data_IF_843627026179
#
_entry.id   IF_843627026179
#
_cell.length_a   1.000
_cell.length_b   1.000
_cell.length_c   1.000
_cell.angle_alpha   90.00
_cell.angle_beta   90.00
_cell.angle_gamma   90.00
#
_symmetry.space_group_name_H-M   'P 1'
#
loop_
_entity.id
_entity.type
_entity.pdbx_description
1 polymer ?
#
# COMPACT_ATOMS: atom_id res chain seq x y z
N UNK A 1 16.50 7.39 33.25
CA UNK A 1 15.71 7.71 32.27
C UNK A 1 14.62 8.54 32.20
N UNK A 2 14.39 9.20 31.54
CA UNK A 2 12.75 9.63 31.71
C UNK A 2 12.02 8.62 30.93
N UNK A 3 10.99 8.77 31.46
CA UNK A 3 9.90 7.71 30.50
C UNK A 3 9.41 8.74 29.35
N UNK A 4 9.36 8.40 28.26
CA UNK A 4 8.43 9.00 26.94
C UNK A 4 7.23 8.82 27.01
N UNK A 5 6.15 9.48 26.35
CA UNK A 5 4.84 8.87 26.61
C UNK A 5 4.62 8.38 25.32
N UNK A 6 5.38 8.16 24.25
CA UNK A 6 5.16 7.60 22.90
C UNK A 6 6.49 7.13 22.43
N UNK A 7 6.23 5.98 21.58
CA UNK A 7 7.42 5.26 20.79
C UNK A 7 7.53 6.44 19.60
N UNK A 8 9.19 6.39 19.92
CA UNK A 8 9.22 7.49 18.86
C UNK A 8 9.66 7.13 16.89
N UNK A 9 9.70 5.70 17.17
CA UNK A 9 10.14 4.66 15.74
C UNK A 9 10.15 3.68 16.27
N UNK A 10 9.89 3.24 14.75
CA UNK A 10 9.28 1.08 14.50
C UNK A 10 10.29 1.51 13.68
N UNK A 11 10.95 -0.12 13.35
CA UNK A 11 11.24 -0.93 12.39
C UNK A 11 10.32 -2.00 11.82
N UNK A 12 10.03 -1.54 10.15
CA UNK A 12 8.95 -2.02 9.77
C UNK A 12 9.93 -3.11 9.02
N UNK A 13 9.48 -4.22 8.42
CA UNK A 13 9.69 -5.30 7.91
C UNK A 13 10.01 -4.46 6.55
N UNK A 14 11.15 -4.84 5.48
CA UNK A 14 11.58 -4.43 4.27
C UNK A 14 10.35 -4.48 3.49
N UNK A 15 9.68 -4.09 2.46
CA UNK A 15 10.46 -2.76 1.90
C UNK A 15 9.75 -1.45 2.51
N UNK A 16 9.59 -1.60 4.01
CA UNK A 16 8.68 -0.49 4.60
C UNK A 16 9.68 0.43 5.18
N UNK A 17 10.85 -0.31 5.75
CA UNK A 17 11.95 0.26 6.54
C UNK A 17 11.33 1.03 7.96
N UNK A 18 12.45 1.96 8.20
CA UNK A 18 12.11 3.10 9.50
C UNK A 18 11.06 3.48 9.12
N UNK A 19 9.89 4.00 10.38
CA UNK A 19 8.64 5.10 10.34
C UNK A 19 9.21 5.66 11.71
N UNK A 20 9.22 7.04 11.42
CA UNK A 20 9.46 7.51 12.71
C UNK A 20 7.81 8.20 13.31
N UNK A 21 7.69 8.59 14.66
CA UNK A 21 6.41 8.61 14.80
C UNK A 21 5.65 10.62 14.13
N UNK A 22 6.81 11.21 13.93
CA UNK A 22 6.47 12.57 13.62
C UNK A 22 5.86 12.00 11.48
N UNK A 23 7.09 11.21 10.90
CA UNK A 23 6.65 10.87 9.92
C UNK A 23 5.20 9.78 9.39
N UNK A 24 4.52 8.99 10.71
CA UNK A 24 3.00 8.53 11.10
C UNK A 24 2.08 9.37 10.90
N UNK A 25 2.50 10.45 11.78
CA UNK A 25 1.44 11.36 12.33
C UNK A 25 0.99 12.28 11.15
N UNK A 26 2.11 12.37 10.23
CA UNK A 26 1.90 13.46 8.48
C UNK A 26 1.14 12.54 7.59
N UNK A 27 0.99 11.08 7.39
CA UNK A 27 0.48 10.20 6.89
C UNK A 27 -0.73 10.68 6.76
N UNK A 28 -1.18 10.69 5.31
CA UNK A 28 -3.18 11.00 5.00
C UNK A 28 -3.65 9.75 6.09
N UNK A 29 -4.59 9.52 6.43
CA UNK A 29 -5.26 9.01 7.01
C UNK A 29 -5.14 6.97 6.32
N UNK A 30 -6.07 7.33 4.97
CA UNK A 30 -5.77 5.70 4.24
C UNK A 30 -4.20 5.10 4.42
N UNK A 31 -2.66 5.79 4.36
CA UNK A 31 -2.57 5.19 4.69
C UNK A 31 -1.86 5.03 5.52
N UNK A 32 -1.71 5.65 6.47
CA UNK A 32 -1.76 5.14 7.98
C UNK A 32 -2.50 3.48 8.30
N UNK A 33 -4.00 3.78 7.92
CA UNK A 33 -4.47 2.70 8.01
C UNK A 33 -4.69 1.76 7.48
N UNK A 34 -3.74 1.78 6.34
CA UNK A 34 -3.27 1.02 5.41
C UNK A 34 -2.76 0.21 6.48
N UNK A 35 -1.09 0.56 7.17
CA UNK A 35 -0.50 -0.13 7.37
C UNK A 35 -0.53 -0.96 8.95
N UNK A 36 -1.80 0.20 9.75
CA UNK A 36 -2.56 -0.49 10.37
C UNK A 36 -3.24 -1.79 10.35
N UNK A 37 -3.70 -1.56 9.29
CA UNK A 37 -4.19 -2.95 8.78
C UNK A 37 -3.49 -4.59 8.58
N UNK A 38 -2.42 -4.04 7.72
CA UNK A 38 -1.50 -5.38 7.74
C UNK A 38 -0.78 -5.62 8.82
N UNK A 39 -0.65 -4.87 9.78
CA UNK A 39 0.02 -5.16 11.03
C UNK A 39 -0.91 -6.19 11.60
N UNK A 40 -2.47 -6.06 11.85
CA UNK A 40 -3.35 -7.07 12.34
C UNK A 40 -3.15 -8.10 11.37
N UNK A 41 -3.55 -7.81 10.35
CA UNK A 41 -2.97 -9.06 9.54
C UNK A 41 -2.16 -10.12 9.46
N UNK A 42 -0.72 -9.60 9.75
CA UNK A 42 0.46 -10.50 10.06
C UNK A 42 0.46 -11.21 11.27
N UNK A 43 -0.04 -10.15 12.72
CA UNK A 43 -0.29 -10.53 14.13
C UNK A 43 -1.06 -12.09 13.93
N UNK A 44 -2.18 -11.93 12.98
CA UNK A 44 -2.88 -12.92 13.39
C UNK A 44 -2.46 -14.05 12.42
N UNK A 45 -1.77 -14.13 11.75
CA UNK A 45 -1.04 -15.23 10.23
C UNK A 45 -0.09 -15.60 10.42
N UNK A 46 1.23 -14.80 11.37
CA UNK A 46 2.27 -15.21 12.08
C UNK A 46 2.66 -14.53 13.17
N UNK A 47 2.52 -14.70 14.09
CA UNK A 47 2.60 -13.73 15.53
C UNK A 47 3.63 -13.74 15.80
N UNK A 48 4.62 -14.49 15.12
CA UNK A 48 6.12 -14.78 15.41
C UNK A 48 6.66 -13.99 14.28
N UNK A 49 6.29 -13.80 13.40
CA UNK A 49 6.82 -12.79 12.47
C UNK A 49 6.03 -11.09 12.39
N UNK A 50 5.98 -10.23 13.54
CA UNK A 50 5.35 -9.36 13.53
C UNK A 50 6.36 -8.37 12.26
N UNK A 51 5.20 -7.52 11.57
CA UNK A 51 5.44 -6.68 10.64
C UNK A 51 6.13 -5.62 10.97
N UNK A 52 6.37 -4.96 12.17
CA UNK A 52 6.28 -3.85 12.71
C UNK A 52 7.44 -4.05 14.05
N UNK A 53 8.52 -3.55 14.51
CA UNK A 53 9.50 -3.74 15.65
C UNK A 53 9.46 -2.12 16.66
N UNK A 54 9.64 -1.95 17.99
CA UNK A 54 10.16 -1.28 18.51
C UNK A 54 11.83 -1.07 17.87
N UNK A 55 11.91 0.32 17.64
CA UNK A 55 13.76 0.55 17.22
C UNK A 55 14.51 0.44 18.24
N UNK A 56 13.81 0.41 19.64
CA UNK A 56 14.53 0.38 20.93
C UNK A 56 14.70 -1.25 21.70
N UNK A 57 13.46 -1.81 22.21
CA UNK A 57 13.61 -2.91 22.74
C UNK A 57 13.09 -3.91 21.33
N UNK A 58 12.82 -3.74 20.36
CA UNK A 58 12.98 -4.99 19.23
C UNK A 58 11.55 -5.85 19.69
N UNK A 59 10.73 -5.24 20.70
CA UNK A 59 9.50 -5.40 20.90
C UNK A 59 8.57 -5.55 19.48
N UNK A 60 7.26 -6.56 19.34
CA UNK A 60 6.05 -6.12 18.22
C UNK A 60 5.67 -4.81 19.00
N UNK A 61 5.13 -4.03 17.55
CA UNK A 61 4.07 -2.61 17.95
C UNK A 61 3.25 -2.72 17.09
N UNK A 62 2.28 -1.98 17.30
CA UNK A 62 1.11 -1.70 16.44
C UNK A 62 0.66 0.13 16.63
N UNK A 63 -0.46 0.10 15.37
CA UNK A 63 -0.76 1.88 15.35
C UNK A 63 -1.89 1.47 16.14
N UNK A 64 -1.99 2.43 17.43
CA UNK A 64 -3.34 2.81 17.64
C UNK A 64 -3.92 3.94 16.84
N UNK A 65 -4.88 4.21 17.09
CA UNK A 65 -5.81 5.10 16.57
C UNK A 65 -6.59 5.86 18.07
N UNK A 66 -5.86 7.41 18.20
CA UNK A 66 -6.30 8.01 19.41
C UNK A 66 -7.23 9.35 19.07
N UNK A 67 -8.40 9.17 19.71
CA UNK A 67 -9.58 10.26 19.37
C UNK A 67 -8.81 11.42 19.61
N UNK A 68 -8.41 12.33 19.01
CA UNK A 68 -8.87 13.92 19.55
C UNK A 68 -9.64 14.76 19.11
N UNK A 69 -9.26 15.85 19.50
CA UNK A 69 -10.51 16.91 18.51
C UNK A 69 -10.71 17.38 17.59
N UNK A 70 -9.98 17.35 16.63
CA UNK A 70 -9.37 17.18 15.71
C UNK A 70 -9.98 15.76 14.33
N UNK A 71 -10.39 14.69 14.98
CA UNK A 71 -10.58 13.54 14.56
C UNK A 71 -9.41 12.12 15.12
N UNK A 72 -8.90 10.99 14.86
CA UNK A 72 -8.06 9.97 15.10
C UNK A 72 -6.56 10.06 14.44
N UNK A 73 -5.63 10.38 15.60
CA UNK A 73 -4.20 10.13 15.32
C UNK A 73 -3.81 8.64 15.33
N UNK A 74 -2.79 8.65 14.40
CA UNK A 74 -2.14 7.46 14.32
C UNK A 74 -1.39 8.22 15.66
N UNK A 75 -0.88 6.52 16.72
CA UNK A 75 -0.13 6.54 17.43
C UNK A 75 0.66 5.31 17.83
N UNK A 76 1.85 4.95 17.54
CA UNK A 76 2.74 3.59 18.31
C UNK A 76 2.38 3.27 19.72
N UNK A 77 2.36 1.99 19.49
CA UNK A 77 1.47 1.17 21.03
C UNK A 77 2.70 0.37 20.86
N UNK A 78 3.28 -0.58 22.11
CA UNK A 78 3.68 -1.69 22.12
C UNK A 78 2.25 -3.03 22.57
N UNK A 79 2.51 -4.52 21.91
CA UNK A 79 1.37 -5.33 22.84
C UNK A 79 1.83 -5.73 23.91
N UNK A 80 0.88 -6.50 24.53
CA UNK A 80 0.73 -6.69 26.03
C UNK A 80 2.44 -7.68 26.37
N UNK A 81 2.74 -8.32 25.42
CA UNK A 81 4.05 -9.40 25.61
C UNK A 81 5.33 -8.51 25.50
N UNK A 82 4.87 -7.24 25.31
CA UNK A 82 6.24 -6.51 25.20
C UNK A 82 7.09 -6.13 26.39
N UNK A 83 8.74 -5.76 26.01
CA UNK A 83 9.84 -5.28 27.02
C UNK A 83 9.12 -4.44 28.40
N UNK A 84 8.81 -4.75 29.66
CA UNK A 84 8.53 -3.26 30.20
C UNK A 84 9.41 -2.70 30.63
N UNK A 85 10.82 -2.58 30.38
CA UNK A 85 11.87 -1.87 30.82
C UNK A 85 12.57 -1.27 29.45
N UNK A 86 11.56 -0.97 28.32
CA UNK A 86 11.52 -0.17 27.85
C UNK A 86 10.91 1.72 27.67
N UNK A 87 11.92 2.80 27.94
CA UNK A 87 11.74 3.57 27.60
C UNK A 87 10.74 4.35 27.12
N UNK A 88 10.12 3.94 26.00
CA UNK A 88 8.56 3.96 25.38
C UNK A 88 7.75 3.28 25.91
N UNK A 89 8.05 2.45 26.97
CA UNK A 89 6.98 1.61 27.61
C UNK A 89 5.68 2.32 27.84
N UNK A 90 4.54 2.24 27.40
CA UNK A 90 2.93 3.27 27.52
C UNK A 90 2.48 2.27 28.68
N UNK A 91 2.68 1.37 29.35
CA UNK A 91 1.97 0.29 30.25
C UNK A 91 1.32 -0.82 29.43
N UNK A 92 0.55 -1.41 30.46
CA UNK A 92 0.09 -2.57 30.07
C UNK A 92 -1.25 -2.34 28.90
N UNK A 93 -1.63 -2.55 27.44
CA UNK A 93 -2.44 -2.40 26.73
C UNK A 93 -3.72 -2.81 27.37
N UNK A 94 -4.93 -2.78 27.13
CA UNK A 94 -6.32 -3.28 27.25
C UNK A 94 -5.98 -4.85 26.40
N UNK A 95 -6.35 -5.98 27.38
CA UNK A 95 -6.75 -7.16 26.68
C UNK A 95 -8.25 -6.69 25.86
N UNK A 96 -7.47 -7.99 24.42
CA UNK A 96 -9.00 -7.95 23.91
C UNK A 96 -10.06 -8.25 24.12
N UNK A 97 -10.43 -9.33 25.05
CA UNK A 97 -11.20 -10.07 26.03
C UNK A 97 -12.00 -8.81 26.69
N UNK A 98 -11.14 -8.18 27.59
CA UNK A 98 -11.69 -6.83 28.15
C UNK A 98 -12.35 -5.80 27.75
N UNK A 99 -11.76 -5.20 26.60
CA UNK A 99 -12.18 -4.75 25.50
C UNK A 99 -13.57 -5.03 24.91
N UNK A 100 -13.44 -6.36 24.77
CA UNK A 100 -15.03 -6.42 24.21
C UNK A 100 -16.47 -6.52 25.16
N UNK A 101 -15.62 -7.32 26.53
CA UNK A 101 -16.38 -6.70 27.75
C UNK A 101 -17.02 -6.03 27.71
N UNK A 102 -15.86 -5.02 27.95
CA UNK A 102 -16.26 -3.15 28.27
C UNK A 102 -17.06 -2.32 27.22
N UNK A 103 -16.99 -2.88 25.82
CA UNK A 103 -17.73 -2.22 24.50
C UNK A 103 -19.61 -2.78 24.60
N UNK A 104 -19.22 -4.19 24.74
CA UNK A 104 -20.82 -5.20 24.27
C UNK A 104 -21.18 -5.38 25.84
N UNK A 105 -20.63 -4.59 27.06
CA UNK A 105 -21.89 -5.20 28.19
C UNK A 105 -22.35 -6.18 28.77
N UNK A 106 -22.14 -7.41 28.11
CA UNK A 106 -22.07 -8.82 29.03
C UNK A 106 -23.37 -9.06 26.86
N UNK A 107 -24.07 -7.79 26.31
CA UNK A 107 -24.76 -8.21 25.51
C UNK A 107 -24.61 -8.63 23.87
N UNK A 108 -24.83 -9.92 23.88
CA UNK A 108 -24.00 -11.08 22.65
C UNK A 108 -24.64 -10.20 20.79
N UNK A 109 -25.73 -10.00 20.85
CA UNK A 109 -26.79 -9.55 20.13
C UNK A 109 -28.05 -8.58 20.24
N UNK A 110 -27.87 -7.72 19.52
CA UNK A 110 -29.23 -6.83 19.54
C UNK A 110 -30.13 -6.91 18.40
N UNK A 111 -31.60 -6.84 18.79
CA UNK A 111 -32.96 -7.21 17.74
C UNK A 111 -32.71 -6.57 16.26
N UNK A 112 -32.14 -5.51 16.43
CA UNK A 112 -31.69 -5.02 15.20
C UNK A 112 -30.64 -5.88 14.06
N UNK A 113 -29.72 -6.25 14.94
CA UNK A 113 -28.96 -7.23 14.16
C UNK A 113 -29.26 -8.15 13.90
N UNK A 114 -29.95 -9.03 14.46
CA UNK A 114 -30.65 -10.54 14.05
C UNK A 114 -32.10 -10.37 13.22
N UNK A 115 -32.60 -8.91 12.81
CA UNK A 115 -34.11 -8.76 12.16
C UNK A 115 -32.63 -8.52 10.45
N UNK A 116 -31.96 -7.50 10.55
CA UNK A 116 -31.07 -7.87 9.40
C UNK A 116 -30.63 -8.70 8.84
N UNK A 117 -29.56 -9.42 9.62
CA UNK A 117 -29.15 -11.51 9.45
C UNK A 117 -30.48 -12.12 8.85
N UNK A 118 -31.97 -11.75 9.58
CA UNK A 118 -32.90 -12.84 9.12
C UNK A 118 -33.59 -12.32 7.95
N UNK A 119 -33.72 -11.31 7.83
CA UNK A 119 -33.95 -10.71 6.58
C UNK A 119 -32.95 -10.93 5.17
N UNK A 120 -31.89 -10.71 5.22
CA UNK A 120 -31.27 -10.86 4.38
C UNK A 120 -30.79 -12.42 3.94
N UNK A 121 -31.20 -13.05 4.88
CA UNK A 121 -30.76 -14.61 4.76
C UNK A 121 -32.23 -14.95 4.24
N UNK A 122 -33.36 -14.13 4.21
CA UNK A 122 -34.67 -14.48 3.31
C UNK A 122 -34.44 -14.01 1.85
N UNK A 123 -33.88 -13.14 1.98
CA UNK A 123 -33.27 -12.70 0.63
C UNK A 123 -32.69 -13.81 -0.03
N UNK A 124 -31.41 -14.20 0.55
CA UNK A 124 -30.70 -15.34 -0.22
C UNK A 124 -31.63 -16.61 -0.37
N UNK A 125 -32.67 -16.95 0.73
CA UNK A 125 -33.64 -18.03 0.45
C UNK A 125 -34.47 -17.97 -1.05
N UNK A 126 -34.63 -16.99 -1.35
CA UNK A 126 -35.60 -16.98 -2.09
C UNK A 126 -35.14 -16.48 -3.57
N UNK A 127 -33.48 -16.77 -3.41
CA UNK A 127 -32.86 -16.44 -4.70
C UNK A 127 -32.96 -17.96 -5.35
N UNK A 128 -33.34 -18.47 -6.30
CA UNK A 128 -33.38 -19.40 -6.73
C UNK A 128 -31.77 -20.29 -7.45
N UNK A 129 -31.03 -19.45 -6.92
CA UNK A 129 -29.42 -19.82 -7.09
C UNK A 129 -29.12 -20.86 -5.85
N UNK A 130 -29.27 -20.25 -5.15
CA UNK A 130 -29.26 -20.43 -3.60
C UNK A 130 -29.31 -22.24 -3.23
N UNK A 131 -27.81 -22.80 -3.12
CA UNK A 131 -28.13 -23.70 -3.03
C UNK A 131 -28.34 -24.64 -1.02
N UNK A 132 -27.05 -23.18 -0.63
CA UNK A 132 -27.60 -23.05 0.98
C UNK A 132 -27.63 -22.46 1.45
N UNK A 133 -28.11 -21.57 2.30
CA UNK A 133 -28.30 -20.37 3.16
C UNK A 133 -27.86 -20.47 4.98
N UNK A 134 -27.35 -19.69 5.72
CA UNK A 134 -27.28 -20.55 7.12
C UNK A 134 -27.09 -18.74 8.05
N UNK A 135 -27.62 -18.75 9.23
CA UNK A 135 -27.49 -17.64 9.60
C UNK A 135 -26.43 -18.40 11.38
N UNK A 136 -25.68 -17.14 11.22
CA UNK A 136 -25.12 -17.28 12.64
C UNK A 136 -24.45 -19.23 13.16
N UNK A 137 -24.37 -19.30 11.92
CA UNK A 137 -23.83 -21.24 11.77
C UNK A 137 -22.58 -20.96 11.32
N UNK A 138 -21.91 -22.24 12.72
CA UNK A 138 -20.16 -22.53 12.29
C UNK A 138 -20.00 -23.14 11.38
N UNK A 139 -18.70 -21.98 10.43
CA UNK A 139 -18.29 -22.45 9.53
C UNK A 139 -17.13 -23.43 9.52
N UNK A 140 -17.26 -24.56 9.18
CA UNK A 140 -16.14 -25.44 9.99
C UNK A 140 -14.66 -25.26 8.55
N UNK A 141 -13.51 -25.31 9.19
CA UNK A 141 -12.99 -24.57 7.92
C UNK A 141 -11.76 -26.44 7.47
N UNK A 142 -11.96 -26.29 6.35
CA UNK A 142 -10.94 -27.35 5.73
C UNK A 142 -9.95 -28.21 6.15
N UNK A 143 -9.18 -27.14 7.11
CA UNK A 143 -8.47 -27.62 7.75
C UNK A 143 -7.73 -27.61 9.03
N UNK A 144 -8.05 -28.48 9.96
CA UNK A 144 -8.59 -28.49 11.90
C UNK A 144 -7.40 -27.66 12.57
N UNK A 145 -8.03 -25.97 12.37
CA UNK A 145 -8.09 -25.06 13.22
C UNK A 145 -9.08 -23.72 13.12
N UNK A 146 -9.97 -24.01 14.33
CA UNK A 146 -10.84 -22.67 14.79
C UNK A 146 -11.31 -21.74 13.88
N UNK A 147 -12.76 -22.57 13.65
CA UNK A 147 -13.98 -21.95 12.46
C UNK A 147 -14.56 -20.74 12.92
N UNK A 148 -15.17 -19.67 12.08
CA UNK A 148 -15.69 -18.75 12.28
C UNK A 148 -17.16 -18.67 11.38
N UNK A 149 -18.04 -18.06 12.43
CA UNK A 149 -19.32 -18.04 12.64
C UNK A 149 -19.51 -16.71 11.56
N UNK A 150 -20.26 -16.68 10.10
CA UNK A 150 -20.43 -15.38 9.62
C UNK A 150 -21.96 -15.31 10.16
N UNK A 151 -22.61 -13.73 10.32
CA UNK A 151 -23.65 -13.78 10.41
C UNK A 151 -24.93 -13.85 9.48
N UNK A 152 -24.32 -13.88 8.35
CA UNK A 152 -25.31 -14.73 7.32
C UNK A 152 -24.28 -15.28 6.51
N UNK A 153 -24.33 -16.71 5.90
CA UNK A 153 -23.70 -17.35 5.01
C UNK A 153 -24.48 -17.52 3.70
N UNK A 154 -24.37 -17.53 1.92
CA UNK A 154 -25.14 -18.05 1.40
C UNK A 154 -23.78 -18.66 0.79
N UNK A 155 -24.52 -19.92 -0.49
CA UNK A 155 -23.87 -20.47 -1.74
C UNK A 155 -24.61 -20.36 -2.69
N UNK A 156 -24.30 -19.57 -3.79
CA UNK A 156 -24.84 -19.45 -4.96
C UNK A 156 -24.40 -20.25 -5.84
N UNK A 157 -24.30 -21.85 -5.94
CA UNK A 157 -23.31 -22.07 -6.92
C UNK A 157 -22.48 -21.71 -7.60
N UNK A 158 -22.90 -21.76 -9.17
CA UNK A 158 -21.98 -21.03 -9.78
C UNK A 158 -21.05 -19.45 -9.38
N UNK A 159 -22.19 -19.12 -8.65
CA UNK A 159 -21.70 -17.52 -8.40
C UNK A 159 -21.08 -17.59 -7.27
N UNK A 160 -21.00 -18.77 -6.44
CA UNK A 160 -19.67 -18.92 -5.60
C UNK A 160 -21.00 -18.58 -4.18
N UNK A 161 -19.68 -18.72 -3.39
CA UNK A 161 -19.60 -18.85 -1.46
C UNK A 161 -19.88 -17.57 -1.00
N UNK A 162 -20.65 -16.30 -0.21
CA UNK A 162 -20.57 -15.54 0.11
C UNK A 162 -20.80 -15.17 1.51
N UNK A 163 -19.70 -14.60 2.41
CA UNK A 163 -19.91 -14.50 4.10
C UNK A 163 -20.62 -12.92 4.45
N UNK A 164 -21.70 -12.73 5.16
CA UNK A 164 -22.09 -11.53 5.02
C UNK A 164 -21.97 -11.00 6.42
N UNK A 165 -21.25 -9.96 7.09
CA UNK A 165 -20.90 -9.52 8.13
C UNK A 165 -21.71 -8.45 8.87
N UNK A 166 -22.34 -8.31 9.41
CA UNK A 166 -23.63 -7.04 9.71
C UNK A 166 -22.76 -6.21 10.80
N UNK A 167 -22.42 -5.11 10.78
CA UNK A 167 -22.45 -4.09 11.68
C UNK A 167 -22.75 -3.29 12.00
N UNK A 168 -23.28 -3.22 13.24
CA UNK A 168 -24.67 -2.03 13.95
C UNK A 168 -23.16 -1.24 15.24
N UNK A 169 -22.08 -1.76 15.66
CA UNK A 169 -21.28 -1.12 16.41
C UNK A 169 -19.89 -0.95 15.34
N UNK A 170 -18.43 -0.37 16.61
CA UNK A 170 -17.79 -0.39 16.18
C UNK A 170 -16.76 -1.76 16.13
N UNK A 171 -16.50 -2.29 15.35
CA UNK A 171 -15.76 -3.84 15.28
C UNK A 171 -14.15 -3.22 15.46
N UNK A 172 -13.49 -4.62 16.08
CA UNK A 172 -12.19 -4.50 16.31
C UNK A 172 -11.28 -4.65 15.26
N UNK A 173 -10.10 -4.08 15.18
CA UNK A 173 -9.07 -3.78 13.96
C UNK A 173 -8.74 -5.67 14.23
N UNK A 174 -8.77 -6.00 14.98
CA UNK A 174 -8.25 -7.84 15.17
C UNK A 174 -9.44 -8.62 14.81
N UNK A 175 -10.20 -8.83 14.94
CA UNK A 175 -11.65 -9.19 14.47
C UNK A 175 -11.59 -9.00 12.65
N UNK A 176 -11.38 -7.90 12.32
CA UNK A 176 -11.78 -7.77 11.23
C UNK A 176 -10.49 -8.72 10.37
N UNK A 177 -9.07 -8.56 10.49
CA UNK A 177 -8.16 -9.25 10.30
C UNK A 177 -7.91 -10.54 10.32
N UNK A 178 -8.77 -11.28 11.37
CA UNK A 178 -9.18 -12.78 11.82
C UNK A 178 -10.21 -13.09 10.59
N UNK A 179 -11.18 -12.98 10.36
CA UNK A 179 -12.37 -12.68 9.40
C UNK A 179 -12.00 -12.70 7.70
N UNK A 180 -11.56 -11.74 7.41
CA UNK A 180 -10.54 -11.63 5.94
C UNK A 180 -9.80 -12.83 6.12
N UNK A 181 -8.63 -13.49 7.13
CA UNK A 181 -7.70 -14.08 6.39
C UNK A 181 -8.95 -15.47 6.38
N UNK A 182 -9.50 -15.76 7.38
CA UNK A 182 -10.29 -17.43 7.58
C UNK A 182 -11.07 -17.36 5.94
N UNK A 183 -12.26 -16.37 5.57
CA UNK A 183 -12.76 -16.44 4.62
C UNK A 183 -12.03 -16.56 3.23
N UNK A 184 -10.93 -15.50 3.24
CA UNK A 184 -10.19 -16.02 2.29
C UNK A 184 -9.74 -17.48 2.24
N UNK A 185 -9.26 -18.20 2.98
CA UNK A 185 -8.92 -19.51 3.04
C UNK A 185 -9.59 -20.54 2.49
N UNK A 186 -10.99 -19.96 3.04
CA UNK A 186 -11.84 -20.99 2.83
C UNK A 186 -12.22 -21.20 0.92
N UNK A 187 -12.15 -20.15 0.51
CA UNK A 187 -12.48 -19.68 -1.03
C UNK A 187 -13.81 -18.62 -0.53
N UNK A 188 -14.06 -18.38 0.10
CA UNK A 188 -15.69 -17.59 0.79
C UNK A 188 -15.47 -15.68 0.13
N UNK A 189 -16.42 -15.28 -0.42
CA UNK A 189 -16.11 -14.00 -0.11
C UNK A 189 -17.08 -12.90 0.88
N UNK A 190 -16.24 -12.25 1.27
CA UNK A 190 -16.72 -11.53 2.18
C UNK A 190 -17.15 -10.17 2.43
N UNK A 191 -18.38 -9.56 2.70
CA UNK A 191 -18.88 -8.33 2.85
C UNK A 191 -19.14 -7.75 3.76
N UNK A 192 -18.58 -6.85 4.48
CA UNK A 192 -19.72 -5.93 5.71
C UNK A 192 -20.23 -5.28 4.78
N UNK A 193 -21.42 -5.38 5.81
CA UNK A 193 -22.69 -4.50 5.87
C UNK A 193 -23.31 -3.75 6.99
N UNK A 194 -22.97 -2.26 6.49
CA UNK A 194 -23.52 -1.21 7.57
C UNK A 194 -25.02 -1.19 7.87
N UNK A 195 -25.19 -1.14 9.01
CA UNK A 195 -26.63 -0.82 9.28
C UNK A 195 -26.95 1.08 8.54
N UNK A 196 -26.22 1.71 8.84
CA UNK A 196 -25.98 3.36 8.75
C UNK A 196 -24.48 4.26 8.41
N UNK A 197 -24.63 5.02 8.29
CA UNK A 197 -23.14 5.86 7.79
C UNK A 197 -23.12 6.87 8.43
N UNK A 198 -22.49 7.52 9.43
CA UNK A 198 -22.14 8.47 10.24
C UNK A 198 -21.43 9.43 9.31
N UNK A 199 -21.43 10.65 9.72
CA UNK A 199 -20.69 11.94 9.51
C UNK A 199 -19.40 11.80 10.08
N UNK A 200 -19.23 11.07 11.16
CA UNK A 200 -18.19 11.06 10.81
C UNK A 200 -17.74 9.29 11.85
N UNK A 201 -17.05 8.39 10.91
CA UNK A 201 -16.98 6.82 10.92
C UNK A 201 -16.10 6.76 12.54
N UNK A 202 -16.61 5.91 13.36
CA UNK A 202 -15.70 5.75 14.14
C UNK A 202 -14.34 4.58 13.54
N UNK A 203 -12.82 4.76 14.22
CA UNK A 203 -12.15 3.81 13.66
C UNK A 203 -12.18 2.50 13.16
N UNK A 204 -13.15 2.03 13.55
CA UNK A 204 -13.21 0.38 13.53
C UNK A 204 -14.03 0.18 12.27
N UNK A 205 -14.83 0.80 11.62
CA UNK A 205 -15.56 1.22 10.54
C UNK A 205 -14.59 1.09 9.82
N UNK A 206 -13.60 3.05 10.21
CA UNK A 206 -12.92 3.03 8.75
C UNK A 206 -11.68 1.77 8.58
N UNK A 207 -11.43 0.91 9.49
CA UNK A 207 -10.55 -0.44 9.31
C UNK A 207 -11.43 -1.25 8.60
N UNK A 208 -12.75 -1.43 8.57
CA UNK A 208 -13.71 -1.95 7.57
C UNK A 208 -14.08 -1.32 6.23
N UNK A 209 -14.01 -0.23 6.13
CA UNK A 209 -13.89 0.66 5.09
C UNK A 209 -12.44 0.27 3.95
N UNK A 210 -11.74 0.52 4.15
CA UNK A 210 -10.42 0.20 4.03
C UNK A 210 -10.43 -1.45 3.55
N UNK A 211 -10.53 -2.10 4.51
CA UNK A 211 -10.36 -3.24 3.66
C UNK A 211 -11.32 -3.67 2.55
N UNK A 212 -12.29 -2.92 2.66
CA UNK A 212 -13.39 -3.29 1.30
C UNK A 212 -13.21 -2.09 0.37
N UNK A 213 -11.93 -1.82 0.24
CA UNK A 213 -11.12 -0.52 -0.73
C UNK A 213 -11.44 0.92 -0.75
N UNK A 214 -12.02 1.33 -0.14
CA UNK A 214 -12.55 2.66 0.14
C UNK A 214 -14.54 2.70 -0.44
N UNK A 215 -14.70 1.31 -0.31
CA UNK A 215 -16.58 0.92 -0.10
C UNK A 215 -17.48 0.58 1.21
N UNK A 216 -18.52 1.21 1.39
CA UNK A 216 -19.16 1.41 2.56
C UNK A 216 -20.35 0.77 1.74
N UNK A 217 -20.99 -0.81 2.12
CA UNK A 217 -21.89 -1.49 1.94
C UNK A 217 -23.49 -1.15 3.04
N UNK A 218 -24.53 -0.45 2.68
CA UNK A 218 -25.49 -0.43 3.72
C UNK A 218 -26.53 -1.27 3.07
N UNK A 219 -27.53 -2.36 4.17
CA UNK A 219 -28.74 -2.74 4.08
C UNK A 219 -29.41 -1.67 4.31
N UNK A 220 -30.04 -1.11 3.74
CA UNK A 220 -31.11 0.50 4.26
C UNK A 220 -32.31 -0.04 3.73
N UNK A 221 -33.58 1.25 3.75
CA UNK A 221 -34.40 0.70 3.09
C UNK A 221 -34.78 0.09 1.73
N UNK A 222 -34.08 1.59 0.85
CA UNK A 222 -33.93 1.54 -0.50
C UNK A 222 -33.23 0.24 -0.91
N UNK A 223 -32.01 -0.23 -0.28
CA UNK A 223 -31.59 -1.76 -0.77
C UNK A 223 -32.58 -2.99 -0.30
N UNK A 224 -33.24 -2.93 0.20
CA UNK A 224 -34.23 -3.94 1.18
C UNK A 224 -34.91 -3.97 -0.05
N UNK A 225 -35.92 -2.84 -0.48
CA UNK A 225 -36.95 -2.64 -1.36
C UNK A 225 -36.37 -3.06 -2.54
N UNK A 226 -35.40 -2.65 -3.01
CA UNK A 226 -34.46 -3.48 -4.42
C UNK A 226 -34.63 -4.86 -4.46
N UNK A 227 -33.41 -5.07 -3.58
CA UNK A 227 -33.72 -6.73 -3.08
C UNK A 227 -34.65 -7.31 -3.12
N UNK A 228 -36.11 -7.36 -2.59
CA UNK A 228 -37.32 -8.10 -2.57
C UNK A 228 -37.52 -7.72 -4.61
N UNK A 229 -37.93 -6.72 -5.07
CA UNK A 229 -38.04 -6.41 -6.73
C UNK A 229 -37.44 -7.42 -7.38
N UNK A 230 -35.73 -7.37 -7.24
CA UNK A 230 -35.11 -8.42 -7.95
C UNK A 230 -34.57 -9.87 -7.22
N UNK A 231 -35.05 -10.22 -6.63
CA UNK A 231 -35.53 -11.48 -6.00
C UNK A 231 -33.68 -11.83 -5.87
N UNK A 232 -32.93 -10.94 -5.34
CA UNK A 232 -31.40 -11.61 -5.01
C UNK A 232 -30.73 -10.21 -4.11
N UNK A 233 -29.84 -10.61 -3.14
CA UNK A 233 -29.51 -9.09 -2.08
C UNK A 233 -28.84 -8.33 -3.10
N UNK A 234 -29.09 -6.80 -2.98
CA UNK A 234 -28.90 -5.78 -3.23
C UNK A 234 -28.39 -4.49 -2.14
N UNK A 235 -27.68 -4.43 -2.61
CA UNK A 235 -26.91 -3.34 -1.56
C UNK A 235 -26.96 -1.55 -1.73
N UNK A 236 -26.69 -0.62 -0.76
CA UNK A 236 -26.27 0.41 -1.17
C UNK A 236 -24.96 1.01 -0.97
N UNK A 237 -24.18 1.03 -2.05
CA UNK A 237 -22.66 1.71 -2.25
C UNK A 237 -22.61 2.29 -2.22
N UNK A 238 -21.56 3.45 -1.11
CA UNK A 238 -20.92 3.96 -1.02
C UNK A 238 -19.84 4.48 -1.23
N UNK A 239 -19.40 5.32 -2.43
CA UNK A 239 -17.27 5.09 -2.47
C UNK A 239 -17.28 6.24 -1.84
N UNK A 240 -15.94 6.15 -1.26
CA UNK A 240 -14.62 6.94 -0.76
C UNK A 240 -14.48 8.38 -1.75
N UNK A 241 -14.90 9.27 -1.27
CA UNK A 241 -13.96 10.74 -1.95
C UNK A 241 -13.17 11.18 -1.53
N UNK A 242 -12.27 12.45 -1.53
CA UNK A 242 -11.62 13.24 -0.94
C UNK A 242 -12.65 14.15 0.36
N UNK A 243 -13.83 14.56 -0.51
CA UNK A 243 -14.97 15.30 0.46
C UNK A 243 -15.68 14.42 1.11
N UNK A 244 -15.50 13.17 1.11
CA UNK A 244 -16.52 12.65 2.14
C UNK A 244 -16.91 11.36 1.04
N UNK A 245 -18.88 11.29 1.24
CA UNK A 245 -18.96 9.76 0.14
C UNK A 245 -19.48 10.34 -1.09
N UNK A 246 -19.13 9.36 -2.57
CA UNK A 246 -20.33 9.92 -3.46
C UNK A 246 -21.81 9.26 -3.06
N UNK A 247 -22.66 9.79 -4.05
CA UNK A 247 -23.62 9.75 -4.25
C UNK A 247 -24.03 7.95 -4.26
N UNK A 248 -24.56 7.60 -3.18
CA UNK A 248 -25.17 5.73 -3.24
C UNK A 248 -25.60 5.24 -4.84
N UNK A 249 -24.70 3.91 -4.83
CA UNK A 249 -25.63 3.31 -6.26
C UNK A 249 -26.17 1.64 -5.71
N UNK A 250 -26.96 1.43 -6.08
CA UNK A 250 -27.67 -0.33 -5.75
C UNK A 250 -26.82 -1.22 -6.43
N UNK A 251 -26.32 -2.19 -5.63
CA UNK A 251 -25.60 -3.22 -6.24
C UNK A 251 -25.80 -4.72 -5.83
N UNK A 252 -25.70 -5.28 -6.99
CA UNK A 252 -25.85 -6.45 -6.52
C UNK A 252 -24.50 -7.21 -6.30
N UNK A 253 -24.61 -8.44 -5.38
CA UNK A 253 -23.25 -9.43 -5.61
C UNK A 253 -22.44 -9.45 -6.48
N UNK A 254 -23.10 -10.06 -8.23
CA UNK A 254 -22.75 -10.16 -9.66
C UNK A 254 -21.54 -8.74 -9.58
N UNK A 255 -22.57 -7.81 -9.47
CA UNK A 255 -21.55 -6.53 -9.54
C UNK A 255 -20.17 -5.92 -9.11
N UNK A 256 -20.02 -7.15 -7.69
CA UNK A 256 -18.74 -6.19 -6.90
C UNK A 256 -17.80 -7.46 -7.53
N UNK A 257 -15.95 -6.96 -7.72
CA UNK A 257 -14.84 -7.63 -7.56
C UNK A 257 -14.87 -8.31 -6.27
N UNK A 258 -14.43 -9.92 -7.09
CA UNK A 258 -13.92 -10.83 -5.93
C UNK A 258 -12.46 -11.09 -6.06
N UNK A 259 -11.53 -10.44 -7.16
CA UNK A 259 -10.28 -10.78 -7.32
C UNK A 259 -8.91 -11.20 -6.60
N UNK A 260 -9.26 -10.09 -5.17
CA UNK A 260 -8.11 -10.26 -4.81
C UNK A 260 -8.36 -10.61 -3.06
N UNK A 261 -9.21 -11.45 -2.89
CA UNK A 261 -9.15 -12.22 -1.43
C UNK A 261 -9.43 -11.67 -0.36
N UNK A 262 -9.59 -10.37 -0.18
CA UNK A 262 -9.36 -8.93 0.66
C UNK A 262 -10.52 -9.38 1.41
N UNK A 263 -11.25 -8.40 1.08
CA UNK A 263 -13.11 -8.56 0.41
C UNK A 263 -13.65 -7.69 -0.80
N UNK A 264 -15.02 -8.06 -0.80
CA UNK A 264 -15.82 -7.74 -1.82
C UNK A 264 -15.47 -6.23 -1.86
N UNK A 265 -15.64 -5.62 -3.21
CA UNK A 265 -15.21 -3.92 -3.71
C UNK A 265 -16.23 -3.48 -4.86
N UNK A 266 -16.93 -2.63 -4.79
CA UNK A 266 -17.24 -2.50 -6.80
C UNK A 266 -16.56 -1.63 -7.14
N UNK A 267 -15.78 -0.88 -6.69
CA UNK A 267 -14.74 0.00 -7.05
C UNK A 267 -12.91 0.66 -6.36
N UNK A 268 -12.15 0.08 -7.01
CA UNK A 268 -10.50 -0.05 -5.82
C UNK A 268 -10.82 1.69 -5.97
N UNK A 269 -10.92 2.08 -4.51
CA UNK A 269 -11.04 3.16 -4.40
C UNK A 269 -9.67 4.16 -4.00
N UNK A 270 -8.59 2.93 -3.67
CA UNK A 270 -7.25 3.00 -2.82
C UNK A 270 -6.17 2.82 -4.13
N UNK A 271 -6.09 1.96 -4.79
CA UNK A 271 -4.99 1.93 -5.67
C UNK A 271 -4.90 2.74 -6.78
N UNK A 272 -6.25 2.99 -7.70
CA UNK A 272 -6.12 3.95 -8.47
C UNK A 272 -5.54 5.64 -8.03
N UNK A 273 -5.37 5.99 -6.58
CA UNK A 273 -4.75 6.76 -6.19
C UNK A 273 -3.28 6.63 -5.93
N UNK A 274 -2.89 5.42 -5.49
CA UNK A 274 -1.42 5.57 -5.63
C UNK A 274 -0.77 5.50 -6.86
N UNK A 275 -1.53 4.66 -7.49
CA UNK A 275 -0.57 4.84 -9.58
C UNK A 275 -0.97 6.43 -9.77
N UNK A 276 -1.72 6.83 -9.20
CA UNK A 276 -2.13 8.33 -10.15
C UNK A 276 -0.95 8.91 -9.62
N UNK A 277 -0.26 9.23 -8.03
CA UNK A 277 0.23 9.31 -7.38
C UNK A 277 1.89 9.56 -7.94
N UNK A 278 2.13 7.95 -8.94
CA UNK A 278 2.99 7.46 -9.22
C UNK A 278 3.25 7.90 -10.99
N UNK A 279 2.37 8.40 -11.90
CA UNK A 279 2.07 9.14 -13.16
C UNK A 279 1.85 10.38 -13.11
N UNK A 280 1.55 10.55 -11.95
CA UNK A 280 1.50 12.73 -11.94
C UNK A 280 3.18 12.85 -11.38
N UNK A 281 3.95 12.41 -11.33
CA UNK A 281 5.55 12.46 -10.92
C UNK A 281 5.70 12.40 -11.99
N UNK A 282 5.97 11.20 -13.16
CA UNK A 282 6.57 11.35 -14.41
C UNK A 282 5.76 11.64 -15.65
N UNK A 283 4.79 12.10 -15.90
CA UNK A 283 3.64 12.88 -16.57
C UNK A 283 4.33 13.35 -17.94
N UNK A 284 5.30 14.63 -17.31
CA UNK A 284 5.63 16.03 -17.88
C UNK A 284 6.93 15.40 -18.15
N UNK A 285 7.89 14.00 -17.81
CA UNK A 285 9.07 13.42 -18.74
C UNK A 285 8.43 12.56 -19.21
N UNK A 286 7.60 11.91 -19.22
CA UNK A 286 7.10 11.44 -20.63
C UNK A 286 6.67 11.71 -21.61
N UNK A 287 5.79 12.74 -21.57
CA UNK A 287 5.76 12.95 -22.48
C UNK A 287 6.90 13.84 -23.56
N UNK A 288 7.56 13.78 -23.09
CA UNK A 288 9.15 14.38 -23.68
C UNK A 288 10.01 13.24 -23.85
N UNK A 289 10.14 11.92 -23.28
CA UNK A 289 11.06 10.98 -23.59
C UNK A 289 10.36 10.07 -24.64
N UNK A 290 8.90 9.89 -25.06
CA UNK A 290 8.38 9.61 -25.87
C UNK A 290 7.83 10.08 -27.21
N UNK A 291 8.50 11.37 -27.31
CA UNK A 291 8.87 12.71 -28.27
C UNK A 291 9.95 12.07 -28.97
N UNK A 292 10.98 11.29 -28.38
CA UNK A 292 12.40 11.17 -29.13
C UNK A 292 13.26 10.53 -28.18
N UNK A 293 14.42 10.40 -28.44
CA UNK A 293 15.21 9.28 -27.87
C UNK A 293 16.79 8.70 -28.93
N UNK A 294 17.95 9.27 -28.38
CA UNK A 294 18.71 9.54 -27.02
C UNK A 294 18.62 10.91 -26.91
N UNK A 295 19.08 11.57 -26.14
CA UNK A 295 19.34 12.85 -25.55
C UNK A 295 20.72 13.33 -25.34
N UNK A 296 20.73 14.85 -25.48
CA UNK A 296 22.26 14.88 -25.37
C UNK A 296 21.99 16.04 -24.69
N UNK A 297 21.58 16.22 -23.29
CA UNK A 297 21.64 17.25 -22.40
C UNK A 297 22.19 18.25 -21.74
N UNK A 298 23.37 18.17 -22.53
CA UNK A 298 24.18 19.54 -22.75
C UNK A 298 24.09 20.39 -23.99
N UNK A 299 23.02 19.85 -25.02
CA UNK A 299 22.60 21.03 -26.05
C UNK A 299 21.57 21.96 -25.51
N UNK A 300 21.17 22.87 -25.49
CA UNK A 300 20.63 23.77 -24.81
C UNK A 300 19.17 23.48 -25.82
N UNK A 301 18.86 23.65 -27.01
CA UNK A 301 17.20 23.52 -26.88
C UNK A 301 16.79 22.01 -26.91
N UNK A 302 17.69 21.08 -26.02
CA UNK A 302 17.22 19.89 -25.73
C UNK A 302 17.06 20.09 -24.24
N UNK A 303 17.53 20.63 -23.36
CA UNK A 303 17.88 21.43 -22.29
C UNK A 303 16.16 21.62 -22.03
N UNK A 304 16.18 22.70 -22.68
CA UNK A 304 15.27 23.19 -22.48
C UNK A 304 13.58 23.28 -23.25
N UNK A 305 13.67 22.00 -23.79
CA UNK A 305 12.34 21.56 -23.37
C UNK A 305 12.22 20.42 -22.22
N UNK A 306 12.80 20.18 -21.51
CA UNK A 306 12.67 19.86 -20.61
C UNK A 306 12.25 20.26 -19.43
N UNK A 307 11.86 21.82 -19.55
CA UNK A 307 11.61 23.43 -18.78
C UNK A 307 10.12 22.78 -17.70
N UNK A 308 9.17 21.99 -18.59
CA UNK A 308 7.66 21.32 -18.09
C UNK A 308 8.77 20.57 -16.80
N UNK A 309 9.12 19.61 -17.21
CA UNK A 309 9.25 18.17 -16.62
C UNK A 309 10.54 19.22 -15.33
N UNK A 310 11.37 19.68 -15.41
CA UNK A 310 12.43 20.22 -14.39
C UNK A 310 11.03 21.37 -13.19
N UNK A 311 10.24 21.79 -13.89
CA UNK A 311 9.79 23.04 -13.35
C UNK A 311 8.72 22.34 -11.86
N UNK A 312 7.91 21.35 -12.55
CA UNK A 312 7.46 20.13 -11.97
C UNK A 312 7.57 19.28 -10.73
N UNK A 313 9.10 18.87 -11.09
CA UNK A 313 9.93 18.57 -10.04
C UNK A 313 10.47 18.78 -9.04
N UNK A 314 10.65 20.49 -9.14
CA UNK A 314 11.21 21.15 -8.29
C UNK A 314 10.04 22.22 -6.93
N UNK A 315 8.87 21.69 -7.48
CA UNK A 315 7.38 21.86 -7.07
C UNK A 315 7.60 20.91 -5.77
N UNK A 316 8.14 19.55 -5.84
CA UNK A 316 7.93 18.41 -5.31
C UNK A 316 9.38 18.04 -4.20
N UNK A 317 10.16 18.85 -5.05
CA UNK A 317 11.49 18.68 -4.14
C UNK A 317 12.17 20.24 -4.37
N UNK A 318 11.85 21.02 -3.54
CA UNK A 318 12.03 22.71 -3.99
C UNK A 318 13.60 23.02 -3.53
N UNK A 319 14.27 21.68 -2.54
CA UNK A 319 15.95 22.18 -2.31
C UNK A 319 16.46 21.85 -4.15
N UNK A 320 16.37 20.92 -4.93
CA UNK A 320 16.76 20.70 -6.28
C UNK A 320 17.45 22.08 -6.92
N UNK A 321 16.87 23.18 -6.49
CA UNK A 321 17.02 24.71 -6.77
C UNK A 321 18.47 25.27 -6.33
N UNK A 322 19.09 24.93 -4.94
CA UNK A 322 20.19 25.46 -3.74
C UNK A 322 20.95 24.33 -4.74
N UNK A 323 20.63 22.70 -4.52
CA UNK A 323 21.18 21.83 -5.24
C UNK A 323 22.31 22.40 -6.56
N UNK A 324 21.20 22.69 -7.60
CA UNK A 324 21.66 22.82 -9.05
C UNK A 324 22.69 24.42 -8.81
N UNK A 325 22.66 25.40 -7.85
CA UNK A 325 23.35 26.33 -7.98
C UNK A 325 24.90 26.05 -6.96
N UNK A 326 24.91 25.13 -6.07
CA UNK A 326 25.56 24.69 -5.44
C UNK A 326 26.49 23.77 -6.64
N UNK A 327 26.07 22.51 -7.46
CA UNK A 327 26.72 21.82 -8.14
C UNK A 327 27.45 23.02 -9.18
N UNK A 328 26.63 23.94 -10.21
CA UNK A 328 27.42 24.95 -10.46
C UNK A 328 28.33 25.77 -10.05
N UNK A 329 28.36 26.25 -8.71
CA UNK A 329 29.78 26.63 -8.05
C UNK A 329 30.91 25.50 -8.37
N UNK A 330 30.42 24.78 -8.11
CA UNK A 330 31.62 23.75 -7.44
C UNK A 330 32.01 22.87 -8.51
N UNK A 331 31.98 22.35 -9.52
CA UNK A 331 32.17 21.80 -10.61
C UNK A 331 31.76 22.37 -12.09
N UNK A 332 31.44 23.97 -12.25
CA UNK A 332 31.60 25.14 -13.14
C UNK A 332 30.84 24.05 -14.35
N UNK A 333 29.94 23.60 -13.99
CA UNK A 333 29.03 22.74 -14.69
C UNK A 333 27.15 23.25 -14.41
N UNK A 334 26.51 23.53 -15.32
CA UNK A 334 25.23 23.53 -15.38
C UNK A 334 24.49 21.97 -14.70
N UNK A 335 23.89 22.32 -13.67
CA UNK A 335 23.67 21.72 -12.23
C UNK A 335 22.26 20.73 -12.80
N UNK A 336 21.61 21.65 -14.64
CA UNK A 336 20.32 20.96 -14.46
C UNK A 336 20.46 20.10 -15.75
N UNK A 337 21.13 19.96 -16.97
CA UNK A 337 21.59 19.09 -18.07
C UNK A 337 22.16 17.60 -16.84
N UNK A 338 22.88 18.16 -15.84
CA UNK A 338 23.65 16.97 -15.40
C UNK A 338 22.62 16.15 -14.42
N UNK A 339 21.07 16.61 -13.68
CA UNK A 339 19.87 16.15 -13.30
C UNK A 339 19.18 15.51 -14.18
N UNK A 340 18.92 15.91 -15.60
CA UNK A 340 17.90 15.13 -16.32
C UNK A 340 18.67 14.19 -17.18
N UNK A 341 20.54 14.31 -17.41
CA UNK A 341 20.72 13.00 -17.64
C UNK A 341 20.40 11.98 -16.85
N UNK A 342 20.79 11.78 -15.04
CA UNK A 342 21.23 11.40 -13.94
C UNK A 342 19.26 10.69 -13.91
N UNK A 343 18.23 11.47 -14.32
CA UNK A 343 17.30 10.91 -14.03
C UNK A 343 16.87 10.13 -15.44
N UNK A 344 17.06 10.73 -16.69
CA UNK A 344 17.19 9.94 -17.93
C UNK A 344 17.35 8.01 -17.59
N UNK A 345 19.12 8.38 -16.91
CA UNK A 345 19.38 6.93 -16.30
C UNK A 345 18.54 6.02 -15.80
N UNK A 346 17.72 6.67 -14.89
CA UNK A 346 16.21 6.12 -13.81
C UNK A 346 15.75 5.72 -14.82
N UNK A 347 15.35 6.31 -15.56
CA UNK A 347 13.91 6.29 -16.60
C UNK A 347 14.08 5.36 -17.61
N UNK A 348 15.88 4.94 -18.15
CA UNK A 348 16.30 4.14 -19.40
C UNK A 348 15.75 2.65 -17.84
N UNK A 349 16.20 2.49 -17.03
CA UNK A 349 16.07 1.44 -16.51
C UNK A 349 14.82 1.17 -16.01
N UNK A 350 13.98 1.95 -15.62
CA UNK A 350 12.37 1.78 -15.11
C UNK A 350 11.70 1.01 -16.94
N UNK A 351 11.79 1.57 -17.96
CA UNK A 351 11.89 1.33 -19.08
C UNK A 351 12.21 0.19 -19.76
N UNK A 352 13.41 -0.50 -19.42
CA UNK A 352 13.73 -1.47 -20.07
C UNK A 352 13.12 -2.53 -19.02
N UNK A 353 12.92 -2.26 -17.87
CA UNK A 353 12.45 -3.69 -17.03
C UNK A 353 10.37 -3.55 -17.26
N UNK A 354 10.26 -2.38 -17.97
CA UNK A 354 8.65 -2.68 -18.65
C UNK A 354 8.68 -3.27 -19.79
N UNK A 355 9.44 -2.96 -20.72
CA UNK A 355 9.46 -3.74 -21.90
C UNK A 355 10.15 -5.15 -22.33
N UNK A 356 11.18 -5.57 -21.31
CA UNK A 356 12.24 -6.21 -21.26
C UNK A 356 13.01 -6.10 -22.26
N UNK A 357 12.96 -4.78 -23.30
CA UNK A 357 14.30 -4.71 -23.91
C UNK A 357 15.11 -3.42 -23.41
N UNK A 358 16.37 -3.54 -23.68
CA UNK A 358 17.39 -2.40 -23.68
C UNK A 358 16.83 -1.60 -24.57
N UNK A 359 16.22 -0.30 -23.42
CA UNK A 359 15.82 1.29 -23.96
C UNK A 359 15.98 2.12 -23.31
N UNK A 360 17.07 3.09 -23.43
CA UNK A 360 18.11 4.30 -23.35
C UNK A 360 17.74 5.26 -23.63
N UNK A 361 17.40 6.38 -22.75
CA UNK A 361 17.45 7.81 -23.25
C UNK A 361 18.40 8.42 -23.10
N UNK A 362 19.68 7.97 -22.33
CA UNK A 362 20.97 8.70 -22.72
C UNK A 362 21.82 8.25 -24.21
N UNK A 363 22.28 9.10 -24.36
CA UNK A 363 23.54 9.26 -25.85
C UNK A 363 23.49 7.49 -26.08
N UNK A 364 24.01 7.56 -27.41
CA UNK A 364 24.02 6.54 -28.88
C UNK A 364 24.06 4.82 -28.55
N UNK A 365 23.57 4.58 -27.21
CA UNK A 365 23.67 3.02 -27.13
C UNK A 365 22.51 2.49 -27.93
N UNK A 366 22.62 1.50 -29.16
CA UNK A 366 21.99 0.55 -30.08
C UNK A 366 21.89 -0.79 -29.70
N UNK A 367 22.55 -1.00 -28.69
CA UNK A 367 22.83 -2.54 -28.45
C UNK A 367 21.91 -3.28 -27.70
N UNK A 368 22.31 -4.65 -27.68
CA UNK A 368 21.37 -5.31 -27.07
C UNK A 368 22.19 -5.43 -25.16
N UNK A 369 22.68 -4.53 -25.18
CA UNK A 369 23.57 -4.27 -24.04
C UNK A 369 23.22 -3.00 -24.03
N UNK A 370 22.99 -1.97 -24.40
CA UNK A 370 22.73 -0.74 -24.63
C UNK A 370 22.62 -0.19 -22.86
N UNK A 371 21.87 -0.90 -21.62
CA UNK A 371 21.45 -0.42 -20.45
C UNK A 371 22.69 -0.81 -19.54
N UNK A 372 23.31 -1.86 -19.65
CA UNK A 372 24.46 -1.98 -19.11
C UNK A 372 25.71 -1.41 -19.64
N UNK A 373 26.08 -1.26 -20.93
CA UNK A 373 26.98 -0.49 -21.76
C UNK A 373 26.97 0.95 -21.06
N UNK A 374 25.55 1.96 -21.15
CA UNK A 374 25.42 2.81 -20.30
C UNK A 374 25.93 3.13 -19.53
N UNK A 375 25.39 2.17 -18.03
CA UNK A 375 25.61 2.23 -16.58
C UNK A 375 27.32 2.29 -16.45
N UNK A 376 27.86 1.24 -17.37
CA UNK A 376 29.59 1.37 -17.06
C UNK A 376 29.99 2.59 -17.75
N UNK A 377 29.83 3.15 -18.32
CA UNK A 377 30.26 4.24 -18.98
C UNK A 377 30.28 5.32 -18.00
N UNK A 378 28.73 5.68 -17.17
CA UNK A 378 28.45 6.92 -16.66
C UNK A 378 28.60 6.47 -15.29
N UNK A 379 28.67 5.35 -14.33
CA UNK A 379 29.72 4.87 -13.15
C UNK A 379 31.36 5.13 -13.65
N UNK A 380 32.15 4.93 -14.49
CA UNK A 380 33.37 4.97 -14.82
C UNK A 380 33.71 7.16 -14.73
N UNK A 381 32.26 7.63 -15.05
CA UNK A 381 33.01 9.29 -15.34
C UNK A 381 32.85 9.92 -14.03
N UNK A 382 33.55 10.73 -13.16
CA UNK A 382 34.10 11.53 -12.08
C UNK A 382 32.61 11.94 -11.49
N UNK A 383 31.37 12.50 -12.41
CA UNK A 383 30.30 13.14 -11.49
C UNK A 383 29.71 12.28 -11.35
N UNK A 384 29.22 10.96 -12.16
CA UNK A 384 28.19 9.82 -11.66
C UNK A 384 28.65 8.74 -10.76
N UNK A 385 29.82 9.03 -10.34
CA UNK A 385 29.97 7.62 -8.82
C UNK A 385 28.99 7.70 -8.08
N UNK A 386 28.65 9.16 -7.57
CA UNK A 386 28.35 9.15 -6.35
C UNK A 386 26.64 9.04 -6.37
N UNK A 387 26.62 8.51 -7.24
CA UNK A 387 25.31 7.71 -7.44
C UNK A 387 24.95 6.18 -7.81
N UNK A 388 26.40 5.44 -7.76
CA UNK A 388 25.98 3.84 -7.58
C UNK A 388 24.93 4.14 -6.66
N UNK A 389 24.88 3.94 -5.40
CA UNK A 389 24.17 3.86 -4.79
C UNK A 389 22.25 4.01 -4.92
N UNK A 390 22.49 4.93 -5.41
CA UNK A 390 20.91 5.26 -6.22
C UNK A 390 20.63 4.55 -7.48
N UNK A 391 21.77 4.16 -8.24
CA UNK A 391 21.35 3.17 -9.38
C UNK A 391 21.06 1.91 -9.33
N UNK A 392 21.89 0.96 -8.41
CA UNK A 392 21.80 0.24 -7.68
C UNK A 392 20.46 0.29 -7.06
N UNK A 393 20.18 0.88 -6.25
CA UNK A 393 18.55 0.82 -5.40
C UNK A 393 17.36 0.65 -6.92
N UNK A 394 17.96 1.40 -7.54
CA UNK A 394 16.55 1.63 -8.97
C UNK A 394 16.88 -0.29 -9.68
N UNK A 395 17.78 -0.45 -9.96
CA UNK A 395 18.08 -1.98 -10.33
C UNK A 395 17.43 -2.68 -9.58
N UNK A 396 17.09 -2.98 -8.17
CA UNK A 396 17.03 -3.98 -7.44
C UNK A 396 16.03 -4.18 -7.33
N UNK A 397 14.97 -2.48 -7.12
CA UNK A 397 13.77 -2.50 -6.99
C UNK A 397 12.89 -2.93 -8.64
N UNK A 398 14.08 -3.38 -9.66
CA UNK A 398 12.92 -3.81 -10.64
C UNK A 398 12.99 -4.70 -11.28
N UNK A 399 12.52 -5.42 -12.31
CA UNK A 399 12.94 -6.51 -13.41
C UNK A 399 14.57 -6.38 -13.84
N UNK A 400 14.81 -5.42 -14.01
CA UNK A 400 16.35 -5.04 -14.86
C UNK A 400 17.14 -5.59 -13.34
N UNK A 401 16.94 -6.01 -12.49
CA UNK A 401 17.90 -6.18 -11.50
C UNK A 401 18.93 -7.15 -11.76
N UNK A 402 17.96 -8.15 -12.81
CA UNK A 402 19.37 -9.04 -13.23
C UNK A 402 20.70 -8.56 -13.91
N UNK A 403 20.43 -7.40 -14.19
CA UNK A 403 21.97 -6.73 -14.74
C UNK A 403 22.97 -6.24 -13.69
N UNK A 404 22.64 -6.39 -12.48
CA UNK A 404 23.10 -6.28 -11.56
C UNK A 404 24.07 -7.74 -10.88
N UNK A 405 24.03 -9.00 -11.69
CA UNK A 405 24.88 -10.11 -11.70
C UNK A 405 25.87 -9.65 -12.83
N UNK A 406 25.90 -9.12 -13.68
CA UNK A 406 26.83 -8.43 -14.36
C UNK A 406 27.94 -8.09 -13.78
N UNK A 407 29.54 -8.73 -13.67
CA UNK A 407 30.44 -8.66 -13.01
C UNK A 407 31.20 -7.17 -13.39
N UNK A 408 31.21 -6.82 -14.74
CA UNK A 408 31.83 -5.36 -15.03
C UNK A 408 30.84 -4.44 -14.73
N UNK A 409 29.80 -4.61 -14.36
CA UNK A 409 28.52 -3.41 -13.14
C UNK A 409 29.19 -3.45 -11.99
N UNK A 410 29.36 -4.52 -11.05
CA UNK A 410 29.62 -4.72 -10.14
C UNK A 410 30.56 -3.98 -10.01
N UNK A 411 32.20 -4.24 -10.91
CA UNK A 411 33.21 -3.64 -10.27
C UNK A 411 33.11 -1.89 -10.78
N UNK A 412 32.13 -1.79 -11.60
CA UNK A 412 32.22 -0.71 -11.77
C UNK A 412 31.48 0.19 -10.23
N UNK A 413 30.46 -0.18 -9.74
CA UNK A 413 29.65 0.03 -8.40
C UNK A 413 30.66 -0.07 -7.53
N UNK A 414 31.45 -0.80 -6.85
CA UNK A 414 32.51 -0.64 -6.44
C UNK A 414 33.45 0.04 -6.15
N UNK A 415 33.95 0.33 -7.28
CA UNK A 415 34.68 1.71 -7.60
C UNK A 415 34.36 2.84 -7.63
N UNK A 416 33.08 3.54 -7.91
CA UNK A 416 32.40 4.49 -7.71
C UNK A 416 32.19 4.48 -6.04
N UNK A 417 31.84 3.34 -5.49
CA UNK A 417 31.84 3.57 -3.73
C UNK A 417 33.05 4.00 -3.43
N UNK A 418 33.99 3.62 -3.63
CA UNK A 418 35.75 3.64 -3.43
C UNK A 418 36.09 5.41 -3.54
N UNK A 419 35.72 5.84 -4.56
CA UNK A 419 35.86 6.97 -4.93
C UNK A 419 35.16 8.26 -4.75
N UNK A 420 34.27 7.89 -4.61
CA UNK A 420 32.94 8.97 -4.24
C UNK A 420 32.04 8.86 -2.88
N UNK A 421 31.88 9.82 -2.37
CA UNK A 421 30.30 9.84 -1.48
C UNK A 421 29.43 9.36 -2.07
N UNK A 422 28.92 8.46 -1.30
CA UNK A 422 27.55 8.14 -2.29
C UNK A 422 26.20 8.92 -1.77
N UNK A 423 25.47 9.79 -2.63
CA UNK A 423 24.12 9.78 -2.37
C UNK A 423 23.02 8.92 -1.42
N UNK A 424 22.19 9.72 -0.20
CA UNK A 424 21.23 9.06 0.20
C UNK A 424 20.19 9.38 0.25
N UNK A 425 19.51 8.95 1.32
CA UNK A 425 18.14 9.26 1.42
C UNK A 425 18.01 10.75 2.28
N UNK A 426 17.52 11.45 1.51
CA UNK A 426 17.57 13.08 2.48
C UNK A 426 18.11 14.50 1.78
N UNK A 427 18.99 13.22 0.41
CA UNK A 427 19.86 14.28 -0.36
C UNK A 427 18.58 14.54 -1.79
N UNK A 428 18.72 15.95 -2.08
CA UNK A 428 17.58 16.58 -3.01
C UNK A 428 17.52 15.55 -4.45
N UNK A 429 18.26 14.81 -4.90
CA UNK A 429 18.87 14.12 -6.01
C UNK A 429 17.71 12.71 -5.56
N UNK A 430 17.84 11.97 -4.00
CA UNK A 430 17.52 11.17 -3.70
C UNK A 430 15.79 11.26 -4.07
N UNK A 431 15.28 12.42 -3.27
CA UNK A 431 13.88 12.77 -3.14
C UNK A 431 13.54 13.02 -4.36
N UNK A 432 13.74 13.53 -5.45
CA UNK A 432 13.80 13.50 -6.47
C UNK A 432 13.46 12.27 -7.70
N UNK A 433 14.30 11.28 -7.09
CA UNK A 433 14.05 9.69 -7.30
C UNK A 433 13.05 9.55 -7.00
N UNK A 434 13.01 9.48 -5.64
CA UNK A 434 11.81 8.69 -4.74
C UNK A 434 10.10 9.37 -5.29
N UNK A 435 10.35 10.79 -5.66
CA UNK A 435 9.10 11.07 -6.10
C UNK A 435 8.99 10.55 -7.57
N UNK A 436 9.50 10.26 -8.60
CA UNK A 436 9.78 10.08 -9.69
C UNK A 436 9.42 8.86 -9.91
N UNK A 437 9.59 7.74 -9.09
CA UNK A 437 9.84 6.16 -8.64
C UNK A 437 9.49 5.76 -7.80
N UNK A 438 8.78 6.34 -7.08
CA UNK A 438 8.24 5.68 -5.66
C UNK A 438 7.93 4.06 -5.47
N UNK A 439 7.58 3.72 -6.37
CA UNK A 439 7.26 2.29 -6.59
C UNK A 439 8.71 1.35 -6.31
N UNK A 440 9.90 2.14 -6.05
CA UNK A 440 11.32 1.66 -5.57
C UNK A 440 11.67 2.10 -4.42
N UNK A 441 11.64 3.56 -4.00
CA UNK A 441 12.20 4.35 -3.41
C UNK A 441 11.91 4.62 -2.29
N UNK A 442 10.39 4.71 -2.73
CA UNK A 442 9.41 5.11 -1.33
C UNK A 442 9.08 3.28 -0.86
N UNK A 443 9.43 3.14 0.18
CA UNK A 443 9.11 1.77 0.68
C UNK A 443 8.13 1.27 1.31
N UNK A 444 7.45 2.30 1.77
CA UNK A 444 5.80 2.13 2.36
C UNK A 444 4.90 2.56 1.28
N UNK A 445 4.73 2.77 -0.32
CA UNK A 445 3.94 3.26 -1.07
C UNK A 445 4.09 1.61 -1.49
N UNK A 446 5.91 1.34 -2.02
CA UNK A 446 5.91 -0.26 -2.93
C UNK A 446 5.03 -1.66 -2.19
N UNK A 447 5.64 -0.82 -0.49
CA UNK A 447 4.62 -2.66 -0.03
C UNK A 447 3.33 -2.71 -0.19
N UNK A 448 2.47 -1.06 -0.01
CA UNK A 448 1.22 -0.75 -0.02
C UNK A 448 0.62 -1.25 -1.68
N UNK A 449 1.27 -1.16 -2.81
CA UNK A 449 0.86 -1.65 -3.86
C UNK A 449 1.14 -3.13 -3.96
N UNK A 450 2.20 -3.45 -3.40
CA UNK A 450 2.00 -5.11 -3.13
C UNK A 450 1.48 -5.46 -2.25
N UNK A 451 0.80 -5.67 -1.47
CA UNK A 451 -0.82 -5.42 -0.38
C UNK A 451 -1.39 -5.82 -1.40
N UNK A 452 -1.75 -4.66 -1.68
CA UNK A 452 -2.92 -4.75 -2.99
C UNK A 452 -3.20 -5.36 -4.04
N UNK A 453 -1.43 -6.47 -4.06
CA UNK A 453 -1.61 -7.22 -5.74
C UNK A 453 -1.94 -5.93 -6.65
N UNK A 454 -0.77 -4.81 -6.66
CA UNK A 454 -1.20 -3.85 -7.74
C UNK A 454 0.21 -3.38 -8.06
N UNK A 455 1.43 -3.97 -7.27
CA UNK A 455 2.53 -3.59 -7.50
C UNK A 455 3.08 -3.68 -9.32
N UNK A 456 3.63 -2.57 -9.75
CA UNK A 456 3.42 -2.81 -11.55
C UNK A 456 4.88 -3.63 -11.94
N UNK A 457 4.33 -4.48 -13.14
CA UNK A 457 5.07 -5.22 -13.09
C UNK A 457 6.40 -5.03 -13.25
N UNK A 458 6.87 -3.82 -13.58
CA UNK A 458 8.38 -3.11 -14.19
C UNK A 458 9.11 -2.94 -12.77
N UNK A 459 8.45 -2.76 -12.00
CA UNK A 459 8.94 -2.82 -10.13
C UNK A 459 8.47 -3.84 -9.39
N UNK A 460 7.49 -5.31 -9.69
CA UNK A 460 7.52 -6.31 -9.52
C UNK A 460 8.89 -7.30 -9.30
N UNK A 461 9.45 -7.57 -8.50
CA UNK A 461 10.46 -8.58 -8.30
C UNK A 461 10.05 -9.69 -8.12
N UNK A 462 10.17 -11.28 -8.82
CA UNK A 462 9.58 -11.87 -8.57
C UNK A 462 10.18 -12.78 -6.85
N UNK A 463 9.37 -12.60 -6.00
CA UNK A 463 10.07 -12.55 -4.81
C UNK A 463 10.16 -14.58 -4.72
N UNK A 464 10.56 -14.97 -5.99
CA UNK A 464 10.42 -16.67 -5.02
C UNK A 464 11.49 -16.80 -6.58
N UNK A 465 13.05 -17.20 -5.88
CA UNK A 465 13.43 -18.26 -6.33
C UNK A 465 12.73 -19.82 -5.83
N UNK A 466 12.12 -20.07 -5.10
CA UNK A 466 11.67 -21.40 -4.44
C UNK A 466 10.66 -21.60 -4.90
N UNK A 467 9.73 -21.13 -5.62
CA UNK A 467 8.63 -21.65 -6.60
C UNK A 467 8.32 -23.05 -7.20
N UNK A 468 9.22 -23.50 -7.21
CA UNK A 468 9.68 -24.79 -8.36
C UNK A 468 9.85 -25.75 -7.23
N UNK A 469 9.95 -25.96 -6.25
CA UNK A 469 9.64 -27.07 -4.83
C UNK A 469 8.42 -27.00 -3.79
N UNK A 470 7.37 -26.86 -4.18
CA UNK A 470 6.62 -27.96 -3.43
C UNK A 470 5.23 -28.62 -4.01
#
# INVERSE_FOLDING_TARGET
MQRQRTIQSAIFEAPRGEVTINALMAMEPAAWEHLRGEINLRRSSAPDRPLARCLICKSPVYIKAQATAAGNVPLFAHYADAEPDCPWYQGKPLVPDDARAAQYRGQQECARHRWMCDTIADIFRADPRAIKVTVDQYLKPAIEERGRYPDVFADLGNIGKFAVEVQLSKPFAFEIAARHLHYRSEGVSLIWVFSDLADELPQGFRDVVRFQRGNAFLFDAVAHAASLERGGLVLSCYLESDGGWLKPRLVALTDLDRGNGRAMFLDDRRTKKLLDHCAAGRAKWLDILEAGAPFDFEDAPIDNQFGPAWDSIRMFVPRLSGWKDAWYRKHLRRGRPHFLDLMAILFSIQRSAETGREQVYVTRYKSDHALLEMLNARLSGEFYKRYADLIETMLAGTAARHVLTRPSLQTALGKARAEAEQVAVGHPIWDAAERLFPEVYDGLLRAELADLDQLPAWAAIDLNPDSEAA
#
